data_IF_975941541882
#
_entry.id   IF_975941541882
#
_cell.length_a   1.000
_cell.length_b   1.000
_cell.length_c   1.000
_cell.angle_alpha   90.00
_cell.angle_beta   90.00
_cell.angle_gamma   90.00
#
_symmetry.space_group_name_H-M   'P 1'
#
loop_
_entity.id
_entity.type
_entity.pdbx_description
1 polymer ?
#
# COMPACT_ATOMS: atom_id res chain seq x y z
N UNK A 1 -9.08 -8.81 1.61
CA UNK A 1 -8.26 -9.79 2.85
C UNK A 1 -8.37 -10.03 3.64
N UNK A 2 -9.83 -10.16 4.15
CA UNK A 2 -9.99 -10.54 5.24
C UNK A 2 -10.46 -12.47 5.57
N UNK A 3 -10.37 -13.28 4.01
CA UNK A 3 -10.61 -14.60 3.85
C UNK A 3 -9.31 -15.59 4.22
N UNK A 4 -8.40 -15.05 3.90
CA UNK A 4 -6.80 -15.96 4.00
C UNK A 4 -6.20 -15.33 4.97
N UNK A 5 -6.11 -14.24 5.58
CA UNK A 5 -5.09 -13.92 6.75
C UNK A 5 -5.97 -13.21 7.59
N UNK A 6 -5.86 -13.08 9.39
CA UNK A 6 -5.76 -12.75 10.18
C UNK A 6 -5.79 -11.57 10.49
N UNK A 7 -4.76 -10.25 9.38
CA UNK A 7 -4.40 -9.17 9.21
C UNK A 7 -6.26 -8.34 9.47
N UNK A 8 -5.76 -7.23 10.53
CA UNK A 8 -6.66 -6.63 10.85
C UNK A 8 -6.76 -5.83 10.44
N UNK A 9 -7.23 -5.34 8.79
CA UNK A 9 -6.64 -4.33 7.87
C UNK A 9 -7.24 -2.63 8.90
N UNK A 10 -8.05 -2.86 9.72
CA UNK A 10 -8.26 -1.25 10.28
C UNK A 10 -7.15 -0.96 11.30
N UNK A 11 -6.23 -2.07 11.80
CA UNK A 11 -5.37 -1.69 13.01
C UNK A 11 -4.23 -0.65 11.77
N UNK A 12 -3.42 -0.16 12.65
CA UNK A 12 -2.29 0.57 12.35
C UNK A 12 -1.35 -0.26 11.58
N UNK A 13 -0.75 -1.12 12.24
CA UNK A 13 -0.30 -2.21 11.57
C UNK A 13 -0.59 -2.89 10.41
N UNK A 14 -1.83 -3.49 10.32
CA UNK A 14 -2.54 -3.53 9.39
C UNK A 14 -2.42 -2.73 8.12
N UNK A 15 -3.04 -1.26 8.24
CA UNK A 15 -2.38 -0.49 6.89
C UNK A 15 -1.18 -0.53 6.54
N UNK A 16 -0.48 -0.15 7.36
CA UNK A 16 1.17 -0.54 7.33
C UNK A 16 1.52 -1.68 6.40
N UNK A 17 1.28 -3.08 6.38
CA UNK A 17 1.38 -4.25 6.38
C UNK A 17 0.72 -4.05 4.77
N UNK A 18 -0.70 -3.81 4.92
CA UNK A 18 -1.32 -3.43 3.51
C UNK A 18 -0.36 -2.58 2.49
N UNK A 19 -0.03 -1.48 3.10
CA UNK A 19 0.86 -0.56 1.91
C UNK A 19 1.74 -1.20 1.11
N UNK A 20 2.22 -1.84 2.27
CA UNK A 20 3.74 -2.94 1.79
C UNK A 20 3.39 -3.21 0.97
N UNK A 21 2.14 -4.73 1.12
CA UNK A 21 1.85 -5.48 0.06
C UNK A 21 1.49 -4.79 -1.89
N UNK A 22 0.33 -3.94 -1.04
CA UNK A 22 -0.05 -3.12 -2.11
C UNK A 22 1.23 -2.49 -3.11
N UNK A 23 2.32 -1.80 -2.88
CA UNK A 23 3.54 -1.47 -3.54
C UNK A 23 4.24 -2.79 -4.17
N UNK A 24 3.88 -3.81 -3.10
CA UNK A 24 4.65 -4.78 -4.06
C UNK A 24 4.27 -5.89 -4.91
N UNK A 25 2.79 -5.80 -4.85
CA UNK A 25 2.06 -6.57 -5.76
C UNK A 25 1.39 -5.92 -6.94
N UNK A 26 1.62 -4.39 -7.12
CA UNK A 26 1.34 -3.81 -7.85
C UNK A 26 2.31 -3.71 -9.27
N UNK A 27 1.49 -3.97 -10.34
CA UNK A 27 2.36 -3.71 -11.70
C UNK A 27 3.81 -2.68 -11.62
N UNK A 28 4.49 -3.56 -12.59
CA UNK A 28 6.16 -2.34 -12.73
C UNK A 28 6.23 -1.57 -12.55
N UNK A 29 5.47 -0.80 -13.69
CA UNK A 29 4.99 0.87 -14.04
C UNK A 29 4.63 1.48 -12.46
N UNK A 30 3.95 0.94 -12.29
CA UNK A 30 3.12 1.79 -11.16
C UNK A 30 3.99 1.64 -9.57
N UNK A 31 4.58 0.02 -9.59
CA UNK A 31 5.50 -0.30 -8.19
C UNK A 31 6.74 1.20 -8.53
N UNK A 32 6.85 1.32 -9.58
CA UNK A 32 8.09 2.00 -9.52
C UNK A 32 7.64 3.68 -9.57
N UNK A 33 6.56 3.83 -9.88
CA UNK A 33 5.88 5.15 -9.24
C UNK A 33 5.54 5.87 -7.71
N UNK A 34 4.80 4.42 -7.40
CA UNK A 34 4.27 4.10 -5.72
C UNK A 34 6.10 4.74 -5.04
N UNK A 35 7.35 3.58 -5.35
CA UNK A 35 8.37 3.78 -4.68
C UNK A 35 9.03 5.00 -4.65
N UNK A 36 8.56 6.25 -5.32
CA UNK A 36 9.32 7.36 -5.64
C UNK A 36 8.91 8.37 -4.27
N UNK A 37 7.73 7.87 -3.30
CA UNK A 37 6.69 8.38 -2.51
C UNK A 37 8.09 8.13 -1.35
N UNK A 38 8.13 9.29 -0.32
CA UNK A 38 8.98 9.36 0.49
C UNK A 38 8.24 9.53 2.11
N UNK A 39 8.98 9.12 3.13
CA UNK A 39 8.13 8.91 4.34
C UNK A 39 6.96 8.26 4.64
N UNK A 40 6.12 9.30 5.28
CA UNK A 40 4.74 9.08 5.53
C UNK A 40 3.68 8.58 4.63
N UNK A 41 3.72 9.62 3.81
CA UNK A 41 3.21 8.81 2.43
C UNK A 41 3.42 7.70 1.65
N UNK A 42 4.46 7.04 2.07
CA UNK A 42 4.67 5.97 1.32
C UNK A 42 4.19 4.78 1.74
N UNK A 43 3.38 5.24 3.34
CA UNK A 43 2.82 4.16 4.08
C UNK A 43 1.76 4.80 4.02
N UNK A 44 1.17 5.44 3.61
CA UNK A 44 -0.94 5.65 3.66
C UNK A 44 -0.92 5.08 2.60
N UNK A 45 -1.81 4.17 2.88
CA UNK A 45 -2.77 3.70 1.71
C UNK A 45 -3.68 4.47 0.75
N UNK A 46 -4.04 5.33 0.93
CA UNK A 46 -4.57 6.28 0.57
C UNK A 46 -4.19 6.93 -0.55
N UNK A 47 -2.98 7.67 0.00
CA UNK A 47 -1.92 8.27 -0.44
C UNK A 47 -1.32 7.31 -2.01
N UNK A 48 -1.31 6.15 -1.81
CA UNK A 48 -0.69 5.17 -2.35
C UNK A 48 -2.02 4.38 -3.51
N UNK A 49 -3.11 4.63 -3.59
CA UNK A 49 -4.34 4.93 -4.35
C UNK A 49 -4.36 5.86 -5.26
N UNK A 50 -4.20 7.10 -4.46
CA UNK A 50 -4.65 8.35 -5.26
C UNK A 50 -3.53 8.29 -6.61
N UNK A 51 -2.02 7.88 -6.09
CA UNK A 51 -1.07 7.76 -7.23
C UNK A 51 -1.20 6.75 -8.09
N UNK A 52 -1.90 5.24 -7.36
CA UNK A 52 -1.42 4.45 -8.73
C UNK A 52 -2.88 4.72 -9.82
N UNK A 53 -3.64 5.47 -9.36
CA UNK A 53 -4.96 5.38 -10.01
C UNK A 53 -4.97 6.96 -11.23
N UNK A 54 -3.78 7.72 -11.26
CA UNK A 54 -3.52 8.76 -12.04
C UNK A 54 -2.28 8.12 -12.75
#
# INVERSE_FOLDING_TARGET
>A
TRKYTTLDPESEEGKNQLATLFIGQSADDIRRKLQKLQGLDARDLGKLLDVAWV
#
